data_IF_938691001267
#
_entry.id   IF_938691001267
#
_cell.length_a   1.000
_cell.length_b   1.000
_cell.length_c   1.000
_cell.angle_alpha   90.00
_cell.angle_beta   90.00
_cell.angle_gamma   90.00
#
_symmetry.space_group_name_H-M   'P 1'
#
loop_
_entity.id
_entity.type
_entity.pdbx_description
1 polymer ?
#
# COMPACT_ATOMS: atom_id res chain seq x y z
N UNK A 1 -31.40 -6.14 -3.36
CA UNK A 1 -31.04 -6.43 -4.57
C UNK A 1 -30.66 -5.55 -5.54
N UNK A 2 -29.67 -5.04 -5.71
CA UNK A 2 -29.02 -4.47 -6.65
C UNK A 2 -27.91 -4.14 -6.57
N UNK A 3 -27.30 -4.82 -7.30
CA UNK A 3 -26.21 -4.32 -8.51
C UNK A 3 -27.26 -4.11 -9.91
N UNK A 4 -26.06 -3.14 -10.76
CA UNK A 4 -25.23 -2.86 -10.97
C UNK A 4 -24.39 -1.43 -11.29
N UNK A 5 -23.20 -0.93 -11.45
CA UNK A 5 -22.75 -0.18 -12.09
C UNK A 5 -21.62 0.05 -12.09
N UNK A 6 -20.60 -0.14 -13.89
CA UNK A 6 -19.48 -0.47 -14.24
C UNK A 6 -18.66 0.46 -13.68
N UNK A 7 -17.89 -0.02 -13.05
CA UNK A 7 -16.01 0.42 -12.78
C UNK A 7 -15.69 -0.32 -12.02
N UNK A 8 -15.27 -1.52 -12.39
CA UNK A 8 -15.18 -2.32 -10.59
C UNK A 8 -13.91 -2.43 -10.54
N UNK A 9 -12.75 -1.65 -11.19
CA UNK A 9 -11.68 -1.72 -11.02
C UNK A 9 -10.89 -0.32 -10.29
N UNK A 10 -11.55 0.92 -10.46
CA UNK A 10 -11.24 2.12 -9.55
C UNK A 10 -11.49 2.14 -8.30
N UNK A 11 -12.34 1.82 -7.47
CA UNK A 11 -12.89 1.47 -6.06
C UNK A 11 -11.68 0.89 -4.91
N UNK A 12 -10.41 0.07 -5.83
CA UNK A 12 -10.58 -1.18 -4.73
C UNK A 12 -8.45 -0.36 -3.95
N UNK A 13 -8.35 0.72 -4.07
CA UNK A 13 -7.39 1.27 -3.15
C UNK A 13 -8.21 2.23 -2.21
N UNK A 14 -9.54 2.37 -2.47
CA UNK A 14 -9.61 2.85 -1.06
C UNK A 14 -10.48 2.76 0.37
N UNK A 15 -10.36 1.16 -0.02
CA UNK A 15 -10.94 0.42 1.26
C UNK A 15 -10.01 0.95 2.58
N UNK A 16 -8.64 0.33 2.34
CA UNK A 16 -7.83 -0.03 3.40
C UNK A 16 -7.78 1.95 4.38
N UNK A 17 -6.78 2.43 3.60
CA UNK A 17 -7.17 4.20 4.21
C UNK A 17 -8.69 4.86 5.06
N UNK A 18 -9.47 4.10 4.26
CA UNK A 18 -11.07 4.42 5.07
C UNK A 18 -11.30 3.91 5.81
N UNK A 19 -10.87 2.13 6.07
CA UNK A 19 -11.47 1.13 7.15
C UNK A 19 -10.33 1.57 8.14
N UNK A 20 -8.99 2.09 7.75
CA UNK A 20 -8.27 2.17 9.13
C UNK A 20 -8.92 3.74 10.25
N UNK A 21 -9.12 4.67 9.19
CA UNK A 21 -9.37 5.73 9.57
C UNK A 21 -11.37 5.91 9.28
N UNK A 22 -11.90 5.14 10.19
CA UNK A 22 -13.48 5.13 9.64
C UNK A 22 -14.05 6.37 9.94
N UNK A 23 -13.83 6.37 11.36
CA UNK A 23 -14.19 7.73 11.79
C UNK A 23 -14.22 8.81 11.52
N UNK A 24 -13.32 9.08 10.01
CA UNK A 24 -12.68 10.34 9.48
C UNK A 24 -12.81 10.09 8.01
N UNK A 25 -13.35 8.64 7.50
CA UNK A 25 -13.88 8.41 6.14
C UNK A 25 -14.23 9.55 5.45
N UNK A 26 -14.65 10.96 5.59
CA UNK A 26 -15.71 11.67 5.08
C UNK A 26 -14.47 12.94 5.04
N UNK A 27 -13.86 13.02 5.20
CA UNK A 27 -12.33 13.40 5.27
C UNK A 27 -11.33 13.36 4.15
N UNK A 28 -11.37 11.96 3.79
CA UNK A 28 -10.41 11.68 1.97
C UNK A 28 -11.28 11.43 0.85
N UNK A 29 -10.75 12.49 -0.18
CA UNK A 29 -10.91 12.63 -1.63
C UNK A 29 -10.21 11.88 -2.32
N UNK A 30 -10.69 10.94 -3.56
CA UNK A 30 -9.68 10.77 -4.24
C UNK A 30 -9.93 11.52 -5.57
N UNK A 31 -8.66 12.33 -6.27
CA UNK A 31 -8.52 13.05 -7.08
C UNK A 31 -8.11 12.57 -8.51
N UNK A 32 -9.75 12.70 -9.52
CA UNK A 32 -8.70 12.14 -10.55
C UNK A 32 -8.89 13.74 -11.77
N UNK A 33 -7.29 13.42 -12.26
CA UNK A 33 -6.96 14.81 -13.35
C UNK A 33 -7.19 14.44 -14.92
N UNK A 34 -9.00 14.55 -15.42
CA UNK A 34 -8.84 14.50 -16.51
C UNK A 34 -9.32 15.25 -17.50
N UNK A 35 -9.55 15.19 -18.99
CA UNK A 35 -10.14 16.38 -19.56
C UNK A 35 -11.57 16.64 -20.05
N UNK A 36 -12.10 17.29 -20.26
CA UNK A 36 -13.37 17.52 -20.35
C UNK A 36 -14.70 16.52 -20.67
N UNK A 37 -13.88 15.18 -21.30
CA UNK A 37 -14.10 13.80 -21.82
C UNK A 37 -14.17 12.94 -20.49
N UNK A 38 -13.55 13.19 -19.45
CA UNK A 38 -12.90 12.29 -18.46
C UNK A 38 -12.32 11.03 -18.88
N UNK A 39 -11.55 11.63 -19.89
CA UNK A 39 -10.20 10.82 -20.74
C UNK A 39 -8.81 11.38 -19.43
N UNK A 40 -7.97 10.14 -19.84
CA UNK A 40 -6.45 11.05 -19.20
C UNK A 40 -5.91 11.90 -19.71
N UNK A 41 -4.98 12.82 -19.14
CA UNK A 41 -4.35 13.88 -19.89
C UNK A 41 -3.40 13.50 -20.95
N UNK A 42 -3.54 13.60 -22.07
CA UNK A 42 -2.62 12.87 -23.27
C UNK A 42 -1.57 14.22 -23.02
N UNK A 43 -0.48 13.14 -22.83
CA UNK A 43 0.78 14.44 -23.12
C UNK A 43 1.02 14.80 -24.36
N UNK A 44 0.98 16.34 -25.08
CA UNK A 44 1.46 16.11 -26.17
C UNK A 44 2.76 16.72 -26.04
N UNK A 45 3.27 16.07 -28.21
CA UNK A 45 4.32 16.13 -28.88
C UNK A 45 5.12 17.35 -28.29
N UNK A 46 4.50 18.56 -27.93
CA UNK A 46 4.69 19.83 -27.86
C UNK A 46 4.85 20.27 -26.35
N UNK A 47 5.73 20.19 -25.81
CA UNK A 47 5.79 20.19 -24.21
C UNK A 47 4.86 21.47 -23.45
N UNK A 48 5.35 22.39 -24.12
CA UNK A 48 4.71 23.79 -24.18
C UNK A 48 2.90 23.80 -24.03
N UNK A 49 2.87 23.07 -24.60
CA UNK A 49 1.09 23.19 -25.05
C UNK A 49 0.36 22.78 -23.51
N UNK A 50 0.71 21.64 -22.93
CA UNK A 50 0.53 21.00 -21.85
C UNK A 50 0.68 22.11 -20.24
N UNK A 51 1.70 22.77 -20.51
CA UNK A 51 2.58 23.91 -19.35
C UNK A 51 1.18 24.41 -18.48
N UNK A 52 -0.16 25.22 -19.58
CA UNK A 52 -0.71 25.82 -18.74
C UNK A 52 -1.72 24.45 -17.94
N UNK A 53 -2.02 23.31 -18.20
CA UNK A 53 -2.74 22.12 -17.71
C UNK A 53 -1.67 21.73 -16.21
N UNK A 54 -0.63 21.48 -16.18
CA UNK A 54 0.39 21.02 -15.61
C UNK A 54 0.85 22.17 -14.40
N UNK A 55 0.77 23.05 -14.93
CA UNK A 55 0.68 24.31 -13.78
C UNK A 55 -0.75 24.55 -13.12
N UNK A 56 -1.84 24.36 -13.57
CA UNK A 56 -3.09 24.42 -12.79
C UNK A 56 -3.19 23.18 -11.75
N UNK A 57 -2.76 21.72 -12.52
CA UNK A 57 -2.66 20.52 -11.46
C UNK A 57 -1.59 20.65 -10.40
N UNK A 58 -0.33 21.26 -10.81
CA UNK A 58 0.72 21.38 -9.78
C UNK A 58 -0.04 22.77 -8.61
N UNK A 59 -0.40 23.26 -9.29
CA UNK A 59 -1.08 23.95 -8.17
C UNK A 59 -1.98 23.30 -7.11
N UNK A 60 -3.19 23.04 -8.00
CA UNK A 60 -3.97 21.87 -7.22
C UNK A 60 -3.01 21.00 -5.95
N UNK A 61 -2.08 20.45 -6.38
CA UNK A 61 -1.38 19.46 -5.88
C UNK A 61 -0.73 20.36 -4.58
N UNK A 62 -0.29 21.52 -4.71
CA UNK A 62 0.21 22.50 -3.56
C UNK A 62 -0.45 23.24 -2.34
N UNK A 63 -1.41 23.28 -3.44
CA UNK A 63 -1.80 24.28 -2.38
C UNK A 63 -3.67 23.39 -1.85
N UNK A 64 -3.73 22.49 -2.38
CA UNK A 64 -4.90 21.97 -1.82
C UNK A 64 -6.47 21.93 -2.65
N UNK A 65 -7.88 21.49 -2.53
CA UNK A 65 -8.99 22.25 -2.96
C UNK A 65 -9.81 22.20 -1.85
N UNK A 66 -10.32 23.35 -2.11
CA UNK A 66 -11.78 24.29 -0.91
C UNK A 66 -13.01 23.23 -1.73
N UNK A 67 -13.21 22.23 -0.78
CA UNK A 67 -14.97 21.70 -1.18
C UNK A 67 -15.55 21.85 0.12
N UNK A 68 -16.98 22.21 0.00
CA UNK A 68 -17.62 22.06 0.74
C UNK A 68 -17.55 22.77 2.17
N UNK A 69 -16.81 23.93 2.76
CA UNK A 69 -16.10 24.44 3.44
C UNK A 69 -14.79 23.63 3.90
N UNK A 70 -13.79 22.50 3.48
CA UNK A 70 -12.75 22.09 4.03
C UNK A 70 -12.15 22.38 2.89
N UNK A 71 -10.61 22.29 3.60
CA UNK A 71 -9.18 22.72 2.75
C UNK A 71 -8.75 21.19 2.68
N UNK A 72 -9.01 20.52 1.58
CA UNK A 72 -7.84 19.32 1.46
C UNK A 72 -6.63 19.59 1.28
N UNK A 73 -5.81 18.65 1.58
CA UNK A 73 -4.24 18.55 1.32
C UNK A 73 -3.80 17.61 0.28
N UNK A 74 -2.87 17.23 -0.47
CA UNK A 74 -2.21 16.28 -0.90
C UNK A 74 -2.27 15.40 0.20
N UNK A 75 -2.64 14.06 -0.09
CA UNK A 75 -2.01 13.03 0.63
C UNK A 75 -0.83 12.14 -0.15
N UNK A 76 -1.29 11.53 -0.95
CA UNK A 76 -0.45 10.79 -1.19
C UNK A 76 -0.21 10.45 -2.61
N UNK A 77 0.07 9.89 -3.80
CA UNK A 77 -0.23 9.43 -5.18
C UNK A 77 0.40 7.80 -5.17
N UNK A 78 0.13 6.44 -5.47
CA UNK A 78 0.38 5.40 -5.73
C UNK A 78 0.88 5.22 -7.58
N UNK A 79 1.69 4.26 -7.61
CA UNK A 79 1.70 3.71 -8.89
C UNK A 79 1.15 3.55 -9.80
N UNK A 80 -0.02 3.07 -9.29
CA UNK A 80 -1.87 2.50 -9.87
C UNK A 80 -2.77 4.40 -10.01
N UNK A 81 -2.01 5.14 -8.97
CA UNK A 81 -2.69 6.85 -8.76
C UNK A 81 -2.10 7.35 -9.86
N UNK A 82 -0.67 6.94 -10.40
CA UNK A 82 -0.11 8.19 -11.45
C UNK A 82 -0.64 7.71 -12.84
N UNK A 83 -0.87 6.41 -12.96
CA UNK A 83 -1.82 5.35 -14.36
C UNK A 83 -2.67 6.09 -14.33
N UNK A 84 -3.69 6.18 -13.77
CA UNK A 84 -4.81 6.18 -13.53
C UNK A 84 -4.84 7.84 -13.33
N UNK A 85 -3.88 9.19 -13.23
CA UNK A 85 -3.81 10.29 -12.94
C UNK A 85 -4.51 10.80 -11.68
N UNK A 86 -4.58 10.00 -10.90
CA UNK A 86 -5.40 10.14 -9.55
C UNK A 86 -4.18 10.20 -8.20
N UNK A 87 -4.94 10.95 -7.30
CA UNK A 87 -4.27 11.33 -5.95
C UNK A 87 -5.12 11.29 -4.90
N UNK A 88 -4.75 10.89 -3.91
CA UNK A 88 -5.38 11.11 -2.67
C UNK A 88 -5.29 12.46 -2.15
N UNK A 89 -6.41 12.76 -1.25
CA UNK A 89 -6.21 14.34 -0.51
C UNK A 89 -7.16 13.73 0.80
N UNK A 90 -6.48 15.03 1.53
CA UNK A 90 -7.09 14.68 3.06
C UNK A 90 -7.55 16.21 3.36
N UNK A 91 -8.67 16.30 4.15
CA UNK A 91 -8.72 17.63 5.00
C UNK A 91 -8.60 16.95 6.57
N UNK A 92 -7.16 17.90 6.69
CA UNK A 92 -6.63 17.56 8.33
C UNK A 92 -7.85 18.03 9.18
N UNK A 93 -7.90 17.51 10.25
CA UNK A 93 -8.31 18.29 11.68
C UNK A 93 -7.15 17.88 12.63
N UNK A 94 -7.80 18.46 14.24
CA UNK A 94 -7.10 18.53 15.33
C UNK A 94 -6.24 17.05 15.53
N UNK A 95 -7.29 15.57 15.62
CA UNK A 95 -6.97 14.28 15.76
C UNK A 95 -6.20 13.53 14.14
N UNK A 96 -6.41 14.25 13.48
CA UNK A 96 -5.95 13.69 11.73
C UNK A 96 -5.26 14.55 10.96
N UNK A 97 -3.96 14.55 10.96
CA UNK A 97 -3.56 15.18 9.55
C UNK A 97 -2.56 13.80 8.90
N UNK A 98 -1.60 14.72 7.99
CA UNK A 98 -1.11 14.07 6.82
C UNK A 98 -0.02 13.41 7.26
N UNK A 99 0.63 13.99 8.10
CA UNK A 99 2.05 13.54 8.92
C UNK A 99 1.82 12.10 9.80
N UNK A 100 0.62 12.69 10.57
CA UNK A 100 0.23 11.43 11.09
C UNK A 100 -0.62 10.16 10.12
N UNK A 101 -1.02 10.67 8.93
CA UNK A 101 -1.05 9.12 8.20
C UNK A 101 -0.31 8.54 7.52
N UNK A 102 0.64 9.30 7.51
CA UNK A 102 1.95 9.31 6.08
C UNK A 102 3.10 8.44 7.60
N UNK A 103 3.16 8.89 9.00
CA UNK A 103 3.99 7.92 9.76
C UNK A 103 2.97 7.14 10.41
N UNK A 104 2.09 6.56 10.20
CA UNK A 104 1.24 5.16 10.47
C UNK A 104 0.86 4.23 9.16
N UNK A 105 2.00 4.48 8.10
CA UNK A 105 2.21 3.70 7.19
C UNK A 105 3.34 3.22 7.02
N UNK A 106 4.67 3.61 7.74
CA UNK A 106 5.49 3.35 8.23
C UNK A 106 6.91 4.12 7.98
N UNK A 107 8.17 3.48 8.13
CA UNK A 107 9.28 4.36 7.96
C UNK A 107 9.51 5.01 6.51
N UNK A 108 8.32 5.84 5.70
CA UNK A 108 8.22 5.76 4.76
C UNK A 108 9.08 7.28 4.33
N UNK A 109 9.66 8.20 5.13
CA UNK A 109 10.19 9.26 5.29
C UNK A 109 11.66 8.87 5.26
N UNK A 110 12.17 7.47 5.45
CA UNK A 110 13.37 6.99 5.24
C UNK A 110 13.64 6.67 3.46
N UNK A 111 12.76 6.83 3.14
CA UNK A 111 12.76 6.82 1.48
C UNK A 111 12.55 7.58 0.52
N UNK A 112 14.30 8.24 0.45
CA UNK A 112 14.60 9.59 -0.38
C UNK A 112 14.19 9.55 -2.15
N UNK A 113 13.89 8.31 -2.43
CA UNK A 113 13.71 8.09 -3.79
C UNK A 113 12.41 7.81 -4.39
N UNK A 114 11.83 9.21 -4.93
CA UNK A 114 10.10 9.31 -5.09
C UNK A 114 9.78 8.29 -5.85
N UNK A 115 10.32 7.80 -6.85
CA UNK A 115 9.58 6.33 -7.36
C UNK A 115 9.31 5.13 -6.64
N UNK A 116 10.92 4.76 -5.65
CA UNK A 116 10.54 4.12 -4.50
C UNK A 116 9.32 4.73 -3.52
N UNK A 117 9.13 5.84 -2.93
CA UNK A 117 8.38 6.20 -2.50
C UNK A 117 6.88 5.98 -2.71
N UNK A 118 6.46 6.45 -3.77
CA UNK A 118 5.12 5.84 -4.45
C UNK A 118 4.98 4.44 -4.54
N UNK A 119 5.91 3.45 -4.79
CA UNK A 119 5.60 2.07 -4.94
C UNK A 119 5.57 1.33 -3.52
N UNK A 120 6.07 1.90 -2.37
CA UNK A 120 5.92 1.83 -1.41
C UNK A 120 4.39 2.30 -0.44
N UNK A 121 4.20 3.00 -1.08
CA UNK A 121 2.76 3.96 -0.53
C UNK A 121 1.88 2.80 -1.08
N UNK A 122 2.19 2.70 -2.38
CA UNK A 122 1.08 1.70 -3.01
C UNK A 122 1.17 0.43 -2.63
N UNK A 123 2.23 -0.03 -2.17
CA UNK A 123 2.47 -1.57 -1.79
C UNK A 123 1.29 -1.08 0.14
N UNK A 124 1.79 -0.39 0.70
CA UNK A 124 1.15 -0.02 2.04
C UNK A 124 -0.85 0.04 1.85
N UNK A 125 -0.90 0.55 0.79
CA UNK A 125 -2.42 1.08 0.64
C UNK A 125 -3.48 -0.11 -0.20
N UNK A 126 -2.27 -0.96 -1.05
CA UNK A 126 -3.18 -2.19 -1.79
C UNK A 126 -4.26 -2.97 -0.65
N UNK A 127 -4.66 -3.64 -1.06
CA UNK A 127 -6.39 -4.15 -1.37
C UNK A 127 -5.87 -6.17 -0.42
N UNK A 128 -6.20 -6.12 0.92
CA UNK A 128 -5.64 -7.54 1.30
C UNK A 128 -6.57 -8.07 1.81
N UNK A 129 -6.65 -9.50 1.60
CA UNK A 129 -7.54 -10.49 2.08
C UNK A 129 -7.71 -10.78 2.89
N UNK A 130 -6.97 -10.60 3.86
CA UNK A 130 -6.62 -11.23 5.79
C UNK A 130 -5.96 -9.92 5.83
N UNK A 131 -5.55 -9.82 7.32
CA UNK A 131 -4.46 -9.31 8.11
C UNK A 131 -3.98 -10.54 8.75
N UNK A 132 -2.49 -10.35 9.43
CA UNK A 132 -1.37 -11.19 10.38
C UNK A 132 -0.96 -10.70 11.71
N UNK A 133 -0.91 -10.89 12.23
CA UNK A 133 -0.29 -10.23 13.59
C UNK A 133 0.95 -11.02 13.83
N UNK A 134 2.16 -10.68 13.31
CA UNK A 134 3.25 -11.54 13.41
C UNK A 134 4.18 -10.38 14.44
N UNK A 135 4.50 -11.04 16.09
CA UNK A 135 5.71 -10.47 17.03
C UNK A 135 6.76 -10.75 16.50
N UNK A 136 7.47 -9.71 16.97
CA UNK A 136 9.01 -9.85 17.35
C UNK A 136 9.58 -10.55 16.80
N UNK A 137 8.62 -11.84 17.94
CA UNK A 137 9.36 -13.11 18.44
C UNK A 137 8.95 -14.29 17.49
N UNK A 138 8.20 -13.75 16.71
CA UNK A 138 7.80 -14.95 15.73
C UNK A 138 8.87 -14.54 14.26
N UNK A 139 9.11 -12.94 14.20
CA UNK A 139 9.46 -12.88 12.49
C UNK A 139 11.18 -13.37 13.11
N UNK A 140 11.66 -13.95 11.98
CA UNK A 140 12.88 -14.34 11.75
C UNK A 140 14.06 -13.60 10.62
N UNK A 141 15.16 -13.07 10.56
CA UNK A 141 15.84 -13.29 9.60
C UNK A 141 16.54 -14.32 8.78
N UNK A 142 16.34 -14.90 7.62
CA UNK A 142 17.40 -15.99 7.36
C UNK A 142 18.10 -15.34 5.89
N UNK A 143 19.17 -15.81 5.59
CA UNK A 143 20.04 -15.41 4.65
C UNK A 143 19.45 -16.12 3.08
N UNK A 144 20.13 -15.39 2.44
CA UNK A 144 19.27 -15.64 0.60
C UNK A 144 20.28 -17.19 0.41
N UNK A 145 19.48 -17.78 -0.56
CA UNK A 145 20.42 -19.10 -0.59
C UNK A 145 21.54 -18.55 -1.66
N UNK A 146 22.93 -18.70 -1.43
CA UNK A 146 23.68 -18.25 -2.94
C UNK A 146 24.54 -19.29 -3.49
N UNK A 147 25.01 -19.55 -4.62
CA UNK A 147 25.53 -20.45 -5.21
C UNK A 147 26.21 -19.75 -6.58
N UNK A 148 27.60 -20.33 -6.56
CA UNK A 148 28.52 -19.94 -7.87
C UNK A 148 28.37 -17.97 -7.75
N UNK A 149 28.32 -17.41 -6.88
CA UNK A 149 27.41 -15.97 -6.94
C UNK A 149 26.45 -15.38 -7.58
N UNK A 150 25.47 -16.54 -7.41
CA UNK A 150 23.84 -16.28 -8.13
C UNK A 150 22.71 -16.58 -6.38
N UNK A 151 22.36 -15.05 -6.26
CA UNK A 151 21.29 -14.89 -5.34
C UNK A 151 20.34 -15.82 -5.67
N UNK A 152 19.40 -17.14 -5.11
CA UNK A 152 18.58 -17.81 -5.62
C UNK A 152 17.24 -17.34 -4.21
N UNK A 153 15.86 -17.33 -4.39
CA UNK A 153 15.20 -17.20 -3.92
C UNK A 153 15.39 -15.98 -3.04
N UNK A 154 16.20 -14.58 -3.24
CA UNK A 154 16.11 -13.92 -2.47
C UNK A 154 14.67 -13.16 -1.95
N UNK A 155 13.42 -13.35 -2.70
CA UNK A 155 12.51 -12.72 -2.55
C UNK A 155 11.52 -13.90 -2.00
N UNK A 156 12.14 -15.01 -1.38
CA UNK A 156 10.98 -16.08 -1.56
C UNK A 156 11.14 -16.22 0.36
N UNK A 157 10.10 -16.12 1.15
CA UNK A 157 10.28 -16.54 2.66
C UNK A 157 9.60 -17.60 3.28
N UNK A 158 9.79 -18.04 4.05
CA UNK A 158 9.19 -19.14 4.87
C UNK A 158 8.04 -18.95 6.20
N UNK A 159 7.34 -19.64 6.01
CA UNK A 159 5.98 -19.81 7.15
C UNK A 159 5.94 -20.98 7.44
N UNK A 160 5.79 -20.75 9.39
CA UNK A 160 5.44 -22.47 9.73
C UNK A 160 3.78 -22.67 9.09
N UNK A 161 3.54 -24.24 9.84
CA UNK A 161 2.38 -24.85 9.46
C UNK A 161 1.18 -24.36 9.96
N UNK A 162 1.75 -23.90 11.58
CA UNK A 162 0.64 -22.83 12.62
C UNK A 162 0.93 -21.46 11.26
N UNK A 163 1.26 -20.96 11.27
CA UNK A 163 0.66 -19.84 10.67
C UNK A 163 -0.18 -20.04 9.04
N UNK A 164 0.12 -20.95 8.38
CA UNK A 164 -0.73 -21.30 7.01
C UNK A 164 -1.83 -22.00 7.78
N UNK A 165 -2.14 -22.78 9.09
CA UNK A 165 -3.33 -22.86 9.75
C UNK A 165 -4.24 -21.77 9.75
N UNK A 166 -3.82 -20.79 10.23
CA UNK A 166 -4.14 -19.14 10.76
C UNK A 166 -4.75 -18.51 9.57
N UNK A 167 -4.25 -18.70 8.69
CA UNK A 167 -4.43 -17.76 7.49
C UNK A 167 -5.42 -19.14 7.13
N UNK A 168 -5.49 -19.97 6.38
CA UNK A 168 -6.32 -20.63 6.27
C UNK A 168 -7.22 -20.41 6.54
N UNK A 169 -7.44 -20.62 8.14
CA UNK A 169 -9.12 -20.35 8.42
C UNK A 169 -9.46 -18.82 8.65
N UNK A 170 -8.66 -17.71 8.43
CA UNK A 170 -9.22 -16.42 8.35
C UNK A 170 -9.84 -16.37 6.87
N UNK A 171 -9.08 -17.54 6.04
CA UNK A 171 -9.95 -16.86 4.41
C UNK A 171 -10.77 -17.96 4.15
N UNK A 172 -11.39 -18.76 4.72
CA UNK A 172 -11.98 -19.92 4.89
C UNK A 172 -11.85 -20.55 3.86
N UNK A 173 -10.30 -21.20 3.78
CA UNK A 173 -10.09 -22.08 2.49
C UNK A 173 -10.16 -23.44 2.93
N UNK A 174 -10.64 -23.78 2.10
CA UNK A 174 -10.66 -25.55 1.69
C UNK A 174 -9.41 -26.28 1.86
N UNK A 175 -8.59 -25.48 1.70
CA UNK A 175 -6.89 -26.63 1.23
C UNK A 175 -6.37 -25.42 2.02
N UNK A 176 -5.09 -26.37 2.28
CA UNK A 176 -3.91 -25.45 3.30
C UNK A 176 -2.96 -25.08 1.92
N UNK A 177 -2.54 -23.43 1.94
CA UNK A 177 -2.32 -22.63 0.47
C UNK A 177 -0.42 -23.22 0.92
N UNK A 178 0.20 -23.73 0.10
CA UNK A 178 1.76 -23.60 0.31
C UNK A 178 2.63 -22.87 -0.29
N UNK A 179 1.81 -21.81 -0.79
CA UNK A 179 3.07 -20.43 -0.96
C UNK A 179 1.50 -19.43 -1.10
N UNK A 180 2.12 -18.29 -0.21
CA UNK A 180 1.10 -17.06 -0.38
C UNK A 180 1.86 -15.97 -0.81
N UNK A 181 1.05 -14.87 -1.59
CA UNK A 181 1.56 -13.61 -1.52
C UNK A 181 1.58 -12.55 -0.16
N UNK A 182 2.55 -12.12 -0.47
CA UNK A 182 2.80 -11.37 1.03
C UNK A 182 2.39 -9.83 0.68
N UNK A 183 1.98 -9.22 1.64
CA UNK A 183 1.94 -7.50 1.36
C UNK A 183 1.89 -7.07 2.76
N UNK A 184 3.13 -7.23 3.19
CA UNK A 184 2.96 -7.06 5.01
C UNK A 184 4.17 -5.91 5.26
N UNK A 185 3.55 -4.65 4.95
CA UNK A 185 4.09 -2.98 5.35
C UNK A 185 5.39 -3.21 4.54
N UNK A 186 6.88 -3.42 4.78
CA UNK A 186 7.52 -3.13 3.53
C UNK A 186 8.30 -4.56 3.32
N UNK A 187 7.82 -5.99 3.98
CA UNK A 187 7.63 -7.24 3.51
C UNK A 187 6.90 -7.32 1.99
N UNK A 188 7.39 -7.69 1.21
CA UNK A 188 6.81 -7.67 -0.20
C UNK A 188 7.21 -9.97 -0.35
N UNK A 189 6.39 -10.04 -1.57
CA UNK A 189 6.87 -10.93 -2.46
C UNK A 189 5.93 -12.34 -1.84
N UNK A 190 6.88 -13.31 -1.49
CA UNK A 190 5.88 -14.80 -1.14
C UNK A 190 6.77 -15.37 0.43
N UNK A 191 5.84 -15.70 0.70
CA UNK A 191 5.58 -16.67 1.97
C UNK A 191 5.78 -18.43 1.52
N UNK A 192 6.45 -19.51 1.98
CA UNK A 192 6.30 -20.71 1.63
C UNK A 192 6.34 -21.50 2.87
N UNK A 193 5.05 -22.58 2.97
CA UNK A 193 4.85 -23.70 3.84
C UNK A 193 6.12 -24.21 4.01
N UNK A 194 7.00 -24.18 5.52
CA UNK A 194 7.73 -24.98 5.32
C UNK A 194 7.71 -25.83 6.53
N UNK A 195 7.96 -27.13 6.39
CA UNK A 195 8.55 -28.49 7.50
C UNK A 195 9.69 -28.12 8.53
N UNK A 196 10.46 -27.52 8.02
CA UNK A 196 11.34 -27.27 9.01
C UNK A 196 11.12 -26.10 10.44
N UNK A 197 9.92 -25.85 10.11
CA UNK A 197 9.13 -24.64 11.05
C UNK A 197 8.38 -25.11 11.90
N UNK A 198 8.56 -25.28 13.64
CA UNK A 198 7.90 -26.36 14.35
C UNK A 198 6.60 -25.47 15.12
N UNK A 199 7.31 -24.24 15.42
CA UNK A 199 6.76 -23.12 15.76
C UNK A 199 6.29 -21.85 15.09
N UNK A 200 5.04 -21.11 15.71
CA UNK A 200 4.46 -19.94 14.55
C UNK A 200 5.47 -19.16 14.08
N UNK A 201 6.00 -19.19 13.09
CA UNK A 201 7.36 -18.67 12.70
C UNK A 201 6.83 -18.10 11.07
N UNK A 202 7.37 -16.79 11.00
CA UNK A 202 7.85 -16.27 9.65
C UNK A 202 9.00 -16.01 9.26
N UNK A 203 9.62 -16.51 8.23
CA UNK A 203 11.08 -16.35 8.29
C UNK A 203 10.92 -15.60 6.81
N UNK A 204 12.05 -14.16 7.14
CA UNK A 204 11.99 -12.80 5.91
C UNK A 204 13.42 -13.39 5.25
N UNK A 205 13.59 -13.04 4.19
CA UNK A 205 15.00 -12.90 2.99
C UNK A 205 15.20 -11.57 3.59
N UNK A 206 16.27 -10.94 3.12
CA UNK A 206 16.52 -9.39 2.91
C UNK A 206 16.25 -8.81 1.87
N UNK A 207 16.13 -9.61 0.79
CA UNK A 207 15.03 -8.82 -0.70
C UNK A 207 13.55 -9.14 -0.03
N UNK A 208 12.91 -9.26 0.80
CA UNK A 208 11.75 -8.91 1.05
C UNK A 208 11.67 -7.73 2.01
N UNK A 209 12.53 -7.22 2.81
CA UNK A 209 12.42 -6.13 3.69
C UNK A 209 12.74 -4.93 2.71
N UNK A 210 12.08 -3.91 2.88
CA UNK A 210 12.22 -2.72 1.75
C UNK A 210 12.17 -1.34 2.48
N UNK A 211 11.64 -1.03 3.85
CA UNK A 211 12.06 -0.22 4.41
C UNK A 211 11.53 -0.65 6.27
N UNK A 212 11.86 0.47 6.99
CA UNK A 212 11.85 -0.13 8.54
C UNK A 212 10.20 0.25 8.74
N UNK A 213 9.64 -0.98 9.42
CA UNK A 213 8.17 -0.94 9.90
C UNK A 213 7.98 -1.05 11.17
N UNK A 214 8.76 -0.98 12.25
CA UNK A 214 8.62 -1.29 13.68
C UNK A 214 7.87 0.13 14.43
N UNK A 215 7.18 1.43 13.41
CA UNK A 215 6.38 1.72 13.81
C UNK A 215 4.67 1.37 14.04
N UNK A 216 4.32 1.46 15.38
CA UNK A 216 2.87 1.02 15.95
C UNK A 216 2.39 0.84 14.93
N UNK A 217 1.65 1.59 14.20
CA UNK A 217 0.47 1.51 12.91
C UNK A 217 1.00 0.64 12.01
N UNK A 218 1.96 -0.44 12.06
CA UNK A 218 1.99 -1.16 10.67
C UNK A 218 1.89 -3.12 11.46
N UNK A 219 1.49 -3.01 12.06
CA UNK A 219 1.75 -4.23 13.11
C UNK A 219 0.38 -4.98 13.91
N UNK A 220 -0.27 -3.64 14.34
CA UNK A 220 -1.29 -3.77 15.08
C UNK A 220 -2.26 -3.30 14.75
N UNK A 221 -3.78 -4.08 14.58
CA UNK A 221 -4.93 -3.68 14.82
C UNK A 221 -5.71 -4.01 16.11
N UNK A 222 -5.60 -3.28 17.13
CA UNK A 222 -6.90 -3.50 18.17
C UNK A 222 -8.41 -3.60 17.39
#
# INVERSE_FOLDING_TARGET
MALPLSSSARLNDSKRLQYQFKQHAGRFLLVEFTDEELNSIIPSPYPLQNNPIYNRIFKVLKSGLLLAGRQYKFLYTSTDGLRNHSCWFVAPTDDLNRDEIIYWMGGLDEIKSVPRHITSVGQVMARRLTSLEISKNEREKIDSYEQHGFIFAKECGRMSSAVTCEIRRSLELKYTPSVIKLNLASGKNILMLSNYLSKRKVQFRSGQIHFNTDRKGCYHQN
#
